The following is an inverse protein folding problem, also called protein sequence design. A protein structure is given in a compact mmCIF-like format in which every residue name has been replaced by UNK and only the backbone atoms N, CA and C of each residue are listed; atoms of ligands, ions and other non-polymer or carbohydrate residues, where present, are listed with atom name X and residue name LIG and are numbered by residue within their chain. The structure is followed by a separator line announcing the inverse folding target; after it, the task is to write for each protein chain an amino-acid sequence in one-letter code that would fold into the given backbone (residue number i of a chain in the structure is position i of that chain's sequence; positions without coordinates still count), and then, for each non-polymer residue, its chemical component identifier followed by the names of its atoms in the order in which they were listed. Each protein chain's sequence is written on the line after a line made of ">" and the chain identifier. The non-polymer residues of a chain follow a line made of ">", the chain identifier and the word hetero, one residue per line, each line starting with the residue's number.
data_IF_592016892175
#
_entry.id   IF_592016892175
#
_cell.length_a   1.000
_cell.length_b   1.000
_cell.length_c   1.000
_cell.angle_alpha   90.00
_cell.angle_beta   90.00
_cell.angle_gamma   90.00
#
_symmetry.space_group_name_H-M   'P 1'
#
loop_
_entity.id
_entity.type
_entity.pdbx_description
1 polymer ?
#
# COMPACT_ATOMS: atom_id res chain seq x y z
N UNK A 1 -1.13 -2.01 6.06
CA UNK A 1 -1.68 -1.14 7.66
C UNK A 1 -0.31 -0.42 8.58
N UNK A 2 0.89 -1.85 8.96
CA UNK A 2 2.12 -0.80 9.44
C UNK A 2 2.63 0.03 8.77
N UNK A 3 2.81 0.06 7.31
CA UNK A 3 3.44 1.05 5.77
C UNK A 3 2.40 2.68 6.64
N UNK A 4 1.41 2.13 6.86
CA UNK A 4 0.20 3.62 7.09
C UNK A 4 0.03 3.96 8.01
N UNK A 5 0.80 3.01 9.58
CA UNK A 5 0.26 3.86 10.94
C UNK A 5 -0.66 3.10 11.25
N UNK A 6 -1.62 2.16 10.77
CA UNK A 6 -2.84 1.86 11.51
C UNK A 6 -2.79 0.55 11.93
N UNK A 7 -1.49 -0.37 12.02
CA UNK A 7 -1.29 -1.67 12.43
C UNK A 7 -1.66 -1.71 14.29
N UNK A 8 -2.26 -2.28 14.73
CA UNK A 8 -2.70 -2.30 16.08
C UNK A 8 -2.05 -3.62 17.27
N UNK A 9 -1.03 -3.85 15.97
CA UNK A 9 0.26 -5.04 17.20
C UNK A 9 0.91 -4.43 18.33
N UNK A 10 0.53 -4.44 19.40
CA UNK A 10 1.17 -4.13 20.54
C UNK A 10 2.21 -4.75 21.35
N UNK A 11 2.67 -5.58 20.36
CA UNK A 11 3.35 -7.02 21.01
C UNK A 11 5.16 -6.24 20.96
N UNK A 12 5.61 -5.82 21.87
CA UNK A 12 7.52 -5.53 21.80
C UNK A 12 8.04 -4.35 21.29
N UNK A 13 9.04 -4.06 22.09
CA UNK A 13 10.04 -2.61 21.56
C UNK A 13 10.17 -2.42 20.12
N UNK A 14 10.33 -3.82 19.90
CA UNK A 14 11.06 -3.21 18.33
C UNK A 14 9.93 -2.83 17.39
N UNK A 15 8.74 -2.31 17.41
CA UNK A 15 7.43 -2.20 16.66
C UNK A 15 8.17 -0.37 16.74
N UNK A 16 7.94 0.40 17.40
CA UNK A 16 8.46 1.48 18.15
C UNK A 16 9.73 1.91 17.12
N UNK A 17 10.50 1.17 17.17
CA UNK A 17 12.06 1.33 16.17
C UNK A 17 11.36 1.66 14.60
N UNK A 18 10.70 0.68 14.23
CA UNK A 18 10.47 0.39 13.00
C UNK A 18 9.33 1.34 12.41
N UNK A 19 8.17 2.05 13.84
CA UNK A 19 7.66 3.01 13.26
C UNK A 19 8.03 4.52 13.48
N UNK A 20 9.28 4.58 13.90
CA UNK A 20 10.23 6.10 13.93
C UNK A 20 11.36 5.73 13.05
N UNK A 21 11.64 4.77 12.20
CA UNK A 21 12.08 4.91 11.12
C UNK A 21 11.31 4.98 10.08
N UNK A 22 10.13 4.83 9.82
CA UNK A 22 9.06 5.05 9.04
C UNK A 22 8.74 6.92 9.10
N UNK A 23 8.72 7.01 10.16
CA UNK A 23 8.80 8.22 10.17
C UNK A 23 9.89 9.49 9.91
N UNK A 24 11.09 8.71 10.05
CA UNK A 24 11.97 9.30 9.57
C UNK A 24 12.00 9.44 7.82
N UNK A 25 11.81 8.42 7.37
CA UNK A 25 12.21 7.95 6.01
C UNK A 25 10.57 9.12 5.15
N UNK A 26 8.96 8.78 6.01
CA UNK A 26 8.27 10.06 5.37
C UNK A 26 8.79 11.01 5.49
N UNK A 27 9.46 12.12 6.95
CA UNK A 27 9.87 12.99 6.77
C UNK A 27 10.50 13.60 5.40
N UNK A 28 11.36 12.38 4.91
CA UNK A 28 12.64 12.61 3.92
C UNK A 28 12.13 12.94 2.73
N UNK A 29 10.96 12.19 2.72
CA UNK A 29 9.84 12.04 1.64
C UNK A 29 9.45 13.25 1.02
N UNK A 30 8.82 13.59 2.66
CA UNK A 30 8.38 15.08 2.55
C UNK A 30 8.83 16.28 2.00
N UNK A 31 10.21 16.67 2.79
CA UNK A 31 10.84 17.35 2.47
C UNK A 31 11.34 17.23 1.17
N UNK A 32 12.04 16.08 0.75
CA UNK A 32 12.08 16.26 -0.96
C UNK A 32 11.06 16.77 -1.79
N UNK A 33 10.01 15.89 -1.68
CA UNK A 33 8.75 16.88 -2.42
C UNK A 33 8.22 17.99 -2.20
N UNK A 34 8.70 18.66 -1.05
CA UNK A 34 8.46 19.94 -1.07
C UNK A 34 9.45 20.94 -1.51
N UNK A 35 10.61 20.35 -1.90
CA UNK A 35 12.05 21.22 -2.24
C UNK A 35 11.50 21.89 -3.66
N UNK A 36 11.08 21.38 -4.35
CA UNK A 36 10.32 21.79 -5.64
C UNK A 36 9.28 22.69 -5.71
N UNK A 37 9.75 24.14 -5.35
CA UNK A 37 8.74 25.11 -5.19
C UNK A 37 7.24 25.20 -6.21
N UNK A 38 7.49 24.76 -6.76
CA UNK A 38 6.71 24.41 -8.22
C UNK A 38 5.27 23.90 -7.86
N UNK A 39 5.16 22.68 -6.78
CA UNK A 39 3.76 22.30 -5.99
C UNK A 39 4.18 22.19 -4.45
N UNK A 40 4.72 23.02 -3.91
CA UNK A 40 5.05 23.21 -2.34
C UNK A 40 4.18 23.69 -1.27
N UNK A 41 3.46 25.20 -2.05
CA UNK A 41 1.87 24.86 -1.90
C UNK A 41 1.09 24.03 -1.46
N UNK A 42 0.59 23.14 -2.64
CA UNK A 42 -0.45 22.29 -2.99
C UNK A 42 0.20 21.04 -2.16
N UNK A 43 0.99 20.70 -2.07
CA UNK A 43 2.17 19.56 -0.92
C UNK A 43 1.77 19.84 0.65
N UNK A 44 2.55 21.23 0.83
CA UNK A 44 1.72 22.20 2.45
C UNK A 44 0.58 21.73 2.54
N UNK A 45 -0.28 21.82 1.72
CA UNK A 45 -1.97 21.93 2.28
C UNK A 45 -2.55 20.89 2.20
N UNK A 46 -2.17 19.86 1.56
CA UNK A 46 -2.40 18.28 1.65
C UNK A 46 -1.85 17.56 2.59
N UNK A 47 -0.41 17.38 3.16
CA UNK A 47 0.54 17.10 3.91
C UNK A 47 0.35 18.11 5.32
N UNK A 48 0.59 18.70 5.13
CA UNK A 48 0.93 19.84 6.14
C UNK A 48 0.11 19.82 7.91
N UNK A 49 -0.68 19.28 7.53
CA UNK A 49 -1.92 18.55 8.98
C UNK A 49 -1.38 17.85 9.68
N UNK A 50 -0.77 16.62 8.87
CA UNK A 50 -0.54 15.38 9.05
C UNK A 50 0.69 14.73 10.47
N UNK A 51 0.93 16.01 10.97
CA UNK A 51 2.41 16.42 11.82
C UNK A 51 3.32 15.65 11.87
N UNK A 52 3.75 14.57 12.73
CA UNK A 52 5.22 14.13 12.42
C UNK A 52 4.64 12.48 11.76
N UNK A 53 3.50 12.19 12.02
CA UNK A 53 2.86 10.74 11.86
C UNK A 53 2.51 10.74 9.52
N UNK A 54 2.50 11.99 9.38
CA UNK A 54 2.57 11.48 7.75
C UNK A 54 1.56 11.14 6.99
N UNK A 55 -0.01 10.57 7.62
CA UNK A 55 -0.88 9.61 7.42
C UNK A 55 -1.35 9.73 6.00
N UNK A 56 -2.07 11.05 5.35
CA UNK A 56 -2.06 10.95 4.52
C UNK A 56 -1.01 11.04 3.09
N UNK A 57 0.22 10.62 3.49
CA UNK A 57 1.16 11.34 2.81
C UNK A 57 1.92 9.40 2.67
N UNK A 58 1.35 8.84 3.67
CA UNK A 58 1.54 7.57 4.03
C UNK A 58 0.32 5.90 3.19
N UNK A 59 -0.65 7.04 3.37
CA UNK A 59 -2.08 6.28 2.69
C UNK A 59 -1.36 6.54 0.85
N UNK A 60 -1.35 8.13 0.35
CA UNK A 60 -1.08 7.86 -0.45
C UNK A 60 -0.05 7.35 -1.15
N UNK A 61 1.23 6.93 -0.22
CA UNK A 61 2.08 6.09 -0.84
C UNK A 61 1.50 4.82 -1.29
N UNK A 62 0.82 4.21 0.20
CA UNK A 62 0.04 2.93 -0.40
C UNK A 62 -0.26 2.89 -1.53
N UNK A 63 -1.62 3.65 -1.74
CA UNK A 63 -1.94 3.56 -2.90
C UNK A 63 -1.25 3.28 -4.35
N UNK A 64 -0.51 4.52 -4.38
CA UNK A 64 0.74 4.65 -5.60
C UNK A 64 1.35 3.37 -5.82
N UNK A 65 1.80 2.32 -4.63
CA UNK A 65 2.99 1.50 -4.48
C UNK A 65 2.30 -0.02 -4.91
N UNK A 66 0.61 -0.03 -4.04
CA UNK A 66 0.09 -1.32 -3.69
C UNK A 66 0.36 -2.18 -4.94
N UNK A 67 0.22 -2.40 -6.12
CA UNK A 67 0.29 -3.04 -7.28
C UNK A 67 1.93 -3.73 -7.32
N UNK A 68 2.65 -2.65 -7.33
CA UNK A 68 4.29 -3.15 -7.10
C UNK A 68 4.41 -3.98 -6.20
N UNK A 69 3.88 -3.78 -4.58
CA UNK A 69 3.90 -4.89 -3.52
C UNK A 69 3.20 -5.71 -3.65
N UNK A 70 1.90 -5.87 -4.11
CA UNK A 70 1.52 -7.32 -4.53
C UNK A 70 2.24 -7.72 -5.80
N UNK A 71 2.50 -7.62 -6.45
CA UNK A 71 3.87 -8.08 -7.32
C UNK A 71 4.73 -8.76 -6.51
N UNK A 72 5.31 -8.21 -5.97
CA UNK A 72 6.46 -8.51 -5.80
C UNK A 72 6.45 -10.00 -4.08
N UNK A 73 5.07 -9.82 -3.37
CA UNK A 73 4.48 -11.55 -2.63
C UNK A 73 4.33 -12.10 -3.82
N UNK A 74 3.67 -11.58 -4.85
CA UNK A 74 3.49 -12.38 -5.65
C UNK A 74 4.23 -13.43 -6.48
N UNK A 75 5.28 -13.45 -6.51
CA UNK A 75 6.22 -13.78 -7.69
C UNK A 75 6.68 -14.76 -7.48
N UNK A 76 6.84 -15.27 -6.02
CA UNK A 76 7.63 -17.18 -6.10
C UNK A 76 5.90 -17.87 -5.82
N UNK A 77 4.67 -17.27 -5.87
CA UNK A 77 3.43 -18.38 -5.97
C UNK A 77 3.47 -18.85 -6.80
N UNK A 78 3.27 -20.50 -6.09
CA UNK A 78 2.72 -21.18 -7.07
C UNK A 78 2.13 -20.68 -8.92
N UNK A 79 2.41 -21.27 -9.74
CA UNK A 79 1.75 -20.93 -11.06
C UNK A 79 0.33 -21.13 -11.32
N UNK A 80 -0.41 -22.31 -10.43
CA UNK A 80 -1.85 -22.51 -10.88
C UNK A 80 -2.58 -21.66 -9.01
N UNK A 81 -1.63 -21.34 -8.34
CA UNK A 81 -2.16 -20.49 -7.18
C UNK A 81 -3.55 -19.32 -8.38
N UNK A 82 -4.45 -19.61 -6.93
CA UNK A 82 -5.37 -18.50 -7.40
C UNK A 82 -6.07 -17.95 -6.83
N UNK A 83 -6.22 -16.15 -6.43
CA UNK A 83 -7.44 -16.24 -5.19
C UNK A 83 -8.34 -16.34 -4.96
N UNK A 84 -8.96 -16.33 -4.23
CA UNK A 84 -10.24 -17.11 -3.59
C UNK A 84 -11.67 -16.93 -3.97
N UNK A 85 -11.15 -15.28 -4.01
CA UNK A 85 -12.70 -14.60 -4.67
C UNK A 85 -12.37 -14.29 -6.20
N UNK A 86 -13.57 -14.50 -6.66
CA UNK A 86 -13.72 -14.20 -7.98
C UNK A 86 -13.08 -12.75 -8.65
N UNK A 87 -12.37 -12.44 -9.39
CA UNK A 87 -11.96 -10.96 -9.16
C UNK A 87 -10.99 -10.78 -10.31
N UNK A 88 -11.10 -10.03 -10.83
CA UNK A 88 -10.38 -9.91 -12.90
C UNK A 88 -11.75 -9.33 -13.26
N UNK A 89 -12.42 -8.61 -14.16
CA UNK A 89 -12.96 -8.29 -15.39
C UNK A 89 -12.93 -9.14 -16.86
N UNK A 90 -12.80 -10.33 -17.06
CA UNK A 90 -13.06 -10.91 -18.12
C UNK A 90 -14.28 -10.99 -18.68
N UNK A 91 -14.62 -10.45 -19.88
CA UNK A 91 -16.03 -10.57 -20.49
C UNK A 91 -16.27 -12.16 -21.37
N UNK A 92 -15.86 -12.70 -20.76
CA UNK A 92 -15.92 -14.27 -21.19
C UNK A 92 -16.10 -15.61 -19.87
N UNK A 93 -16.20 -14.91 -18.51
CA UNK A 93 -16.24 -15.91 -17.65
C UNK A 93 -16.02 -15.47 -16.23
N UNK A 94 -16.34 -16.51 -15.17
CA UNK A 94 -15.95 -15.93 -13.94
C UNK A 94 -14.28 -15.90 -14.05
N UNK A 95 -13.43 -14.82 -14.16
CA UNK A 95 -12.38 -14.23 -13.79
C UNK A 95 -12.00 -14.95 -12.99
N UNK A 96 -10.69 -15.05 -12.86
CA UNK A 96 -10.05 -15.80 -11.35
C UNK A 96 -8.69 -15.11 -11.69
N UNK A 97 -8.23 -14.31 -10.91
CA UNK A 97 -6.68 -14.24 -10.86
C UNK A 97 -5.38 -15.55 -10.53
N UNK A 98 -5.71 -16.49 -11.54
CA UNK A 98 -5.40 -17.50 -11.20
C UNK A 98 -3.98 -18.01 -11.79
N UNK A 99 -3.01 -17.41 -12.12
CA UNK A 99 -1.73 -17.00 -12.56
C UNK A 99 -1.45 -16.49 -11.69
N UNK A 100 -0.66 -17.55 -10.56
CA UNK A 100 0.24 -16.71 -9.05
C UNK A 100 -0.35 -15.64 -8.68
N UNK A 101 -1.60 -16.06 -8.11
CA UNK A 101 -3.11 -14.98 -7.74
C UNK A 101 -3.15 -13.23 -8.16
N UNK A 102 -2.35 -13.63 -9.88
CA UNK A 102 -2.32 -12.43 -10.63
C UNK A 102 -3.88 -12.67 -11.71
N UNK A 103 -4.22 -11.28 -12.07
CA UNK A 103 -4.80 -10.95 -13.21
C UNK A 103 -4.08 -11.38 -14.52
N UNK A 104 -4.47 -12.36 -15.40
CA UNK A 104 -3.28 -12.70 -17.13
C UNK A 104 -3.30 -11.63 -17.14
N UNK A 105 -4.02 -10.21 -17.65
CA UNK A 105 -3.93 -9.35 -18.58
C UNK A 105 -2.96 -8.16 -17.97
N UNK A 106 -2.08 -8.66 -17.33
CA UNK A 106 -0.66 -7.46 -17.48
C UNK A 106 -0.82 -6.41 -16.13
N UNK A 107 -1.88 -5.89 -16.06
CA UNK A 107 -2.42 -4.58 -15.23
C UNK A 107 -1.54 -4.58 -13.66
N UNK A 108 -1.28 -5.69 -13.82
CA UNK A 108 -0.40 -5.82 -12.13
C UNK A 108 -1.60 -5.19 -11.05
N UNK A 109 -2.83 -5.63 -11.56
CA UNK A 109 -4.04 -5.28 -9.96
C UNK A 109 -4.44 -6.18 -8.86
N UNK A 110 -4.40 -4.99 -8.39
CA UNK A 110 -4.24 -5.84 -6.97
C UNK A 110 -5.46 -7.09 -6.49
N UNK A 111 -5.97 -8.01 -6.51
CA UNK A 111 -7.48 -8.75 -6.57
C UNK A 111 -8.01 -8.79 -5.35
N UNK A 112 -7.19 -8.11 -4.55
CA UNK A 112 -7.84 -7.71 -3.29
C UNK A 112 -8.10 -6.15 -2.80
N UNK A 113 -8.93 -5.98 -1.90
CA UNK A 113 -9.68 -4.90 -1.22
C UNK A 113 -9.08 -4.63 0.45
N UNK A 114 -8.91 -6.17 0.73
CA UNK A 114 -8.86 -6.07 2.15
C UNK A 114 -7.36 -4.93 2.94
N UNK A 115 -6.42 -4.18 1.98
CA UNK A 115 -5.82 -3.29 2.64
C UNK A 115 -6.75 -2.22 2.59
N UNK A 116 -8.30 -2.02 2.34
CA UNK A 116 -9.15 -1.17 2.66
C UNK A 116 -10.36 -1.47 3.58
N UNK A 117 -9.92 -2.51 4.80
CA UNK A 117 -10.76 -3.15 5.64
C UNK A 117 -9.97 -2.77 6.75
N UNK A 118 -10.49 -2.03 7.75
CA UNK A 118 -10.19 -2.41 9.16
C UNK A 118 -9.37 -3.35 9.24
N UNK A 119 -8.59 -3.09 10.49
CA UNK A 119 -7.42 -4.36 10.79
C UNK A 119 -8.62 -5.33 11.57
N UNK A 120 -8.83 -4.72 12.20
CA UNK A 120 -9.95 -5.71 13.57
C UNK A 120 -10.97 -6.57 12.60
N UNK A 121 -11.21 -6.24 11.61
CA UNK A 121 -12.33 -6.87 10.54
C UNK A 121 -11.74 -8.06 9.60
N UNK A 122 -10.14 -8.23 10.26
CA UNK A 122 -9.71 -8.78 8.55
C UNK A 122 -9.85 -10.30 8.87
#
# INVERSE_FOLDING_TARGET
>A
DIIRGKDLYRGNNKKDKLEEKLKEYFQKIYDDLTKDKKNESALKQRYGNDGDNFFQLREDWWEANRETVWYAITCEAPVDSRYFRVTCSDTKGSSQANHKCRCPNGNNQVPTYFDYVPQYLR
#
